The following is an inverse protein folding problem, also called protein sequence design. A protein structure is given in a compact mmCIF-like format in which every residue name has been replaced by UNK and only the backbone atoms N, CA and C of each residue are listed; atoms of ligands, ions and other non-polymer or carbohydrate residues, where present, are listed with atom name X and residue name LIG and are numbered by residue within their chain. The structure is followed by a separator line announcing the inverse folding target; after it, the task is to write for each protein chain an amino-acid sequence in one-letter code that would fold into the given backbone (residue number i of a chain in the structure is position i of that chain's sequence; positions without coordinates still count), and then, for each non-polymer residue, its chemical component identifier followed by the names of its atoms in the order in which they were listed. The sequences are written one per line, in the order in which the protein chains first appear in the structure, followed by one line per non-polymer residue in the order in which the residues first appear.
data_IF_579520891428
#
_entry.id   IF_579520891428
#
_cell.length_a   1.000
_cell.length_b   1.000
_cell.length_c   1.000
_cell.angle_alpha   90.00
_cell.angle_beta   90.00
_cell.angle_gamma   90.00
#
_symmetry.space_group_name_H-M   'P 1'
#
loop_
_entity.id
_entity.type
_entity.pdbx_description
1 polymer ?
#
# COMPACT_ATOMS: atom_id res chain seq x y z
N UNK A 1 -10.81 30.72 -53.40
CA UNK A 1 -10.25 29.66 -53.42
C UNK A 1 -9.91 29.51 -52.05
N UNK A 2 -10.61 29.10 -51.27
CA UNK A 2 -10.29 29.60 -49.51
C UNK A 2 -8.94 28.76 -48.76
N UNK A 3 -8.00 30.10 -48.01
CA UNK A 3 -6.94 29.48 -47.52
C UNK A 3 -7.51 28.96 -46.02
N UNK A 4 -8.29 27.69 -46.13
CA UNK A 4 -8.29 26.76 -44.83
C UNK A 4 -7.27 27.01 -43.83
N UNK A 5 -6.49 27.67 -43.44
CA UNK A 5 -5.98 27.65 -42.20
C UNK A 5 -6.22 26.81 -41.28
N UNK A 6 -5.40 25.18 -40.98
CA UNK A 6 -6.36 24.32 -40.08
C UNK A 6 -5.68 25.35 -38.83
N UNK A 7 -6.58 26.43 -38.15
CA UNK A 7 -6.00 27.06 -36.88
C UNK A 7 -6.21 25.44 -35.68
N UNK A 8 -5.46 24.57 -35.38
CA UNK A 8 -4.80 23.97 -34.90
C UNK A 8 -5.48 24.26 -33.44
N UNK A 9 -6.52 24.65 -32.89
CA UNK A 9 -7.14 24.95 -31.67
C UNK A 9 -5.90 24.29 -30.81
N UNK A 10 -5.11 25.38 -29.51
CA UNK A 10 -4.78 24.60 -28.42
C UNK A 10 -5.25 23.77 -27.75
N UNK A 11 -5.15 22.38 -27.90
CA UNK A 11 -6.20 21.44 -27.21
C UNK A 11 -6.24 21.25 -25.99
N UNK A 12 -6.94 21.58 -25.21
CA UNK A 12 -6.74 22.09 -23.91
C UNK A 12 -6.67 20.59 -23.27
N UNK A 13 -5.47 21.05 -22.73
CA UNK A 13 -4.89 19.56 -21.52
C UNK A 13 -5.89 18.71 -20.71
N UNK A 14 -6.93 19.32 -19.88
CA UNK A 14 -7.53 18.61 -19.26
C UNK A 14 -8.47 18.25 -19.85
N UNK A 15 -9.10 18.58 -21.74
CA UNK A 15 -9.74 17.65 -22.27
C UNK A 15 -9.15 16.07 -22.82
N UNK A 16 -8.22 15.53 -22.47
CA UNK A 16 -7.24 14.68 -22.71
C UNK A 16 -7.95 13.69 -21.36
N UNK A 17 -8.78 12.75 -21.86
CA UNK A 17 -9.39 11.87 -20.68
C UNK A 17 -10.02 10.82 -21.27
N UNK A 18 -9.64 9.63 -20.98
CA UNK A 18 -9.94 8.37 -21.59
C UNK A 18 -11.47 8.19 -22.21
N UNK A 19 -12.52 8.96 -21.29
CA UNK A 19 -13.38 9.04 -21.59
C UNK A 19 -14.38 9.86 -22.69
N UNK A 20 -13.56 10.72 -22.90
CA UNK A 20 -13.47 11.95 -23.75
C UNK A 20 -13.24 11.78 -25.20
N UNK A 21 -12.00 11.04 -25.28
CA UNK A 21 -11.24 10.96 -26.39
C UNK A 21 -9.94 9.92 -26.00
N UNK A 22 -10.66 8.71 -25.99
CA UNK A 22 -9.95 6.84 -25.81
C UNK A 22 -8.33 6.61 -26.74
N UNK A 23 -8.88 7.19 -28.10
CA UNK A 23 -7.66 6.75 -29.07
C UNK A 23 -6.82 7.95 -28.81
N UNK A 24 -6.55 9.36 -28.87
CA UNK A 24 -5.72 10.22 -28.47
C UNK A 24 -4.95 10.53 -26.98
N UNK A 25 -5.68 9.65 -26.13
CA UNK A 25 -5.31 9.67 -24.63
C UNK A 25 -4.39 8.52 -24.99
N UNK A 26 -4.57 7.48 -25.54
CA UNK A 26 -4.11 6.37 -24.98
C UNK A 26 -2.11 6.34 -26.16
N UNK A 27 -3.06 7.35 -27.20
CA UNK A 27 -1.75 7.23 -28.36
C UNK A 27 -0.66 8.33 -27.46
N UNK A 28 -0.93 9.17 -26.88
CA UNK A 28 -0.35 10.52 -26.02
C UNK A 28 0.39 9.32 -24.84
N UNK A 29 -0.01 9.07 -24.02
CA UNK A 29 -0.29 7.87 -23.13
C UNK A 29 1.30 7.07 -23.52
N UNK A 30 0.94 6.38 -24.45
CA UNK A 30 2.38 5.63 -25.08
C UNK A 30 3.41 6.03 -25.75
N UNK A 31 2.92 7.70 -25.77
CA UNK A 31 4.17 7.92 -26.69
C UNK A 31 5.13 8.50 -25.13
N UNK A 32 4.23 8.92 -24.11
CA UNK A 32 4.86 9.59 -22.91
C UNK A 32 5.67 8.62 -21.79
N UNK A 33 4.93 7.39 -22.68
CA UNK A 33 5.68 5.90 -21.76
C UNK A 33 7.32 5.52 -22.53
N UNK A 34 7.30 5.77 -23.76
CA UNK A 34 8.39 5.60 -24.48
C UNK A 34 9.50 6.65 -24.04
N UNK A 35 8.78 7.82 -23.99
CA UNK A 35 10.10 9.00 -23.87
C UNK A 35 10.74 8.65 -22.78
N UNK A 36 10.31 8.63 -21.49
CA UNK A 36 10.37 8.15 -20.18
C UNK A 36 10.92 6.82 -19.96
N UNK A 37 11.01 5.52 -20.35
CA UNK A 37 11.35 4.95 -20.67
C UNK A 37 12.50 4.95 -21.28
N UNK A 38 12.67 5.46 -22.61
CA UNK A 38 13.63 6.01 -23.29
C UNK A 38 14.97 6.69 -22.46
N UNK A 39 14.12 7.53 -21.91
CA UNK A 39 14.92 8.73 -20.66
C UNK A 39 15.27 8.04 -19.54
N UNK A 40 14.65 7.10 -19.22
CA UNK A 40 15.32 5.74 -18.18
C UNK A 40 16.04 5.52 -18.23
N UNK A 41 15.83 4.91 -19.36
CA UNK A 41 17.23 3.44 -20.00
C UNK A 41 18.49 4.76 -20.65
N UNK A 42 18.46 5.74 -21.02
CA UNK A 42 19.78 6.55 -21.02
C UNK A 42 20.55 6.81 -20.17
N UNK A 43 19.71 7.64 -18.88
CA UNK A 43 20.38 7.55 -17.72
C UNK A 43 20.90 6.59 -16.91
N UNK A 44 20.23 5.00 -17.39
CA UNK A 44 20.63 4.07 -16.52
C UNK A 44 21.79 3.70 -17.13
N UNK A 45 21.99 3.69 -18.34
CA UNK A 45 23.30 3.25 -19.55
C UNK A 45 24.19 4.21 -18.89
N UNK A 46 24.08 5.51 -18.94
CA UNK A 46 25.00 6.44 -18.40
C UNK A 46 25.84 6.05 -16.98
N UNK A 47 25.43 5.47 -15.86
CA UNK A 47 25.81 4.98 -14.90
C UNK A 47 25.92 3.02 -15.68
N UNK A 48 27.23 3.40 -16.42
CA UNK A 48 27.49 2.29 -17.14
C UNK A 48 27.58 0.70 -16.61
N UNK A 49 28.65 0.90 -14.87
CA UNK A 49 28.62 -0.24 -13.86
C UNK A 49 27.28 -0.44 -13.54
N UNK A 50 26.49 0.13 -13.23
CA UNK A 50 24.83 -0.28 -12.81
C UNK A 50 23.91 -0.65 -13.88
N UNK A 51 24.21 -0.47 -14.90
CA UNK A 51 23.46 -0.66 -15.90
C UNK A 51 24.33 -2.35 -16.19
N UNK A 52 25.69 -2.72 -16.45
CA UNK A 52 26.63 -3.58 -16.49
C UNK A 52 25.76 -4.61 -15.28
N UNK A 53 25.95 -4.12 -13.89
CA UNK A 53 25.35 -4.84 -13.20
C UNK A 53 24.07 -5.34 -12.92
N UNK A 54 23.00 -4.46 -13.27
CA UNK A 54 21.75 -5.29 -13.65
C UNK A 54 21.32 -6.32 -14.59
N UNK A 55 22.00 -6.11 -15.91
CA UNK A 55 22.11 -7.15 -17.00
C UNK A 55 22.76 -8.11 -16.26
N UNK A 56 23.82 -7.89 -15.99
CA UNK A 56 24.52 -9.59 -15.11
C UNK A 56 23.95 -10.45 -13.86
N UNK A 57 23.23 -9.51 -13.31
CA UNK A 57 21.66 -10.35 -12.45
C UNK A 57 20.81 -10.82 -13.50
N UNK A 58 20.15 -9.61 -14.54
CA UNK A 58 19.34 -10.66 -14.81
C UNK A 58 19.27 -11.73 -15.89
N UNK A 59 20.62 -11.38 -16.49
CA UNK A 59 20.91 -13.13 -17.38
C UNK A 59 21.22 -13.86 -16.46
N UNK A 60 22.11 -13.52 -15.14
CA UNK A 60 22.31 -14.81 -14.45
C UNK A 60 20.89 -15.58 -13.92
N UNK A 61 19.98 -14.58 -13.33
CA UNK A 61 18.56 -15.35 -12.69
C UNK A 61 18.01 -15.87 -14.26
N UNK A 62 17.86 -15.57 -15.12
CA UNK A 62 17.24 -16.27 -16.17
C UNK A 62 18.13 -17.13 -16.69
N UNK A 63 19.20 -17.38 -16.77
CA UNK A 63 20.04 -18.65 -16.94
C UNK A 63 19.75 -20.13 -15.89
N UNK A 64 19.82 -19.33 -14.75
CA UNK A 64 20.11 -20.34 -13.54
C UNK A 64 17.87 -20.30 -13.09
N UNK A 65 17.05 -20.39 -13.90
CA UNK A 65 15.81 -20.34 -14.17
C UNK A 65 15.65 -21.53 -15.24
N UNK A 66 16.24 -21.51 -16.26
CA UNK A 66 16.18 -22.43 -17.49
C UNK A 66 17.19 -23.42 -17.68
N UNK A 67 18.13 -23.18 -16.47
CA UNK A 67 19.01 -24.44 -16.97
C UNK A 67 18.22 -25.64 -15.07
N UNK A 68 18.20 -26.99 -16.29
CA UNK A 68 17.32 -27.86 -15.08
C UNK A 68 19.15 -28.51 -14.15
N UNK A 69 18.84 -28.33 -12.95
CA UNK A 69 19.72 -28.65 -11.90
C UNK A 69 19.48 -28.73 -10.53
N UNK A 70 20.18 -29.03 -9.65
CA UNK A 70 19.89 -29.35 -8.11
C UNK A 70 19.92 -28.18 -7.49
N UNK A 71 20.34 -26.88 -8.18
CA UNK A 71 19.92 -25.71 -8.00
C UNK A 71 18.34 -25.28 -7.79
N UNK A 72 17.26 -26.21 -8.87
CA UNK A 72 16.23 -25.27 -9.21
C UNK A 72 15.22 -25.33 -7.88
N UNK A 73 15.63 -26.11 -7.54
CA UNK A 73 14.32 -26.05 -5.65
C UNK A 73 14.70 -24.65 -5.02
N UNK A 74 16.02 -24.87 -4.93
CA UNK A 74 16.50 -22.98 -4.23
C UNK A 74 15.93 -22.39 -5.44
N UNK A 75 16.26 -21.97 -6.31
CA UNK A 75 14.88 -20.79 -7.53
C UNK A 75 14.05 -21.04 -7.64
N UNK A 76 13.28 -21.88 -7.38
CA UNK A 76 11.81 -21.94 -7.27
C UNK A 76 11.66 -21.56 -5.87
N UNK A 77 12.26 -21.89 -4.68
CA UNK A 77 12.05 -21.04 -3.11
C UNK A 77 11.94 -19.09 -3.13
N UNK A 78 13.07 -19.37 -4.00
CA UNK A 78 13.16 -17.60 -3.79
C UNK A 78 12.10 -17.17 -4.81
N UNK A 79 11.84 -17.86 -5.79
CA UNK A 79 11.17 -16.73 -6.77
C UNK A 79 9.34 -17.09 -6.42
N UNK A 80 9.15 -18.14 -5.49
CA UNK A 80 7.60 -18.13 -4.94
C UNK A 80 8.05 -17.22 -3.69
N UNK A 81 8.70 -17.14 -3.15
CA UNK A 81 9.17 -16.23 -1.74
C UNK A 81 8.93 -14.56 -2.09
N UNK A 82 9.94 -14.44 -3.29
CA UNK A 82 10.10 -12.74 -4.32
C UNK A 82 8.76 -12.75 -4.20
N UNK A 83 7.69 -13.73 -5.06
CA UNK A 83 6.58 -13.12 -5.64
C UNK A 83 5.81 -12.75 -4.71
N UNK A 84 5.56 -13.78 -3.30
CA UNK A 84 4.68 -13.55 -2.62
C UNK A 84 5.13 -12.24 -1.57
N UNK A 85 6.73 -11.60 -1.24
CA UNK A 85 6.88 -10.17 -0.49
C UNK A 85 5.92 -9.46 -1.82
N UNK A 86 6.45 -9.28 -3.00
CA UNK A 86 6.21 -8.60 -4.61
C UNK A 86 4.57 -8.31 -4.00
N UNK A 87 3.84 -9.36 -3.79
CA UNK A 87 2.58 -9.31 -3.57
C UNK A 87 1.97 -8.46 -2.31
N UNK A 88 2.35 -8.71 -1.35
CA UNK A 88 2.49 -7.59 -0.35
C UNK A 88 2.46 -6.50 -0.51
N UNK A 89 3.84 -6.15 -1.18
CA UNK A 89 4.10 -4.73 -1.69
C UNK A 89 3.11 -4.00 -2.34
N UNK A 90 2.62 -4.49 -3.46
CA UNK A 90 1.77 -4.07 -4.71
C UNK A 90 0.35 -3.87 -3.76
N UNK A 91 -0.11 -4.75 -2.98
CA UNK A 91 -1.48 -4.70 -1.98
C UNK A 91 -1.46 -3.17 -0.86
N UNK A 92 -0.18 -3.36 -0.65
CA UNK A 92 0.29 -2.40 0.25
C UNK A 92 0.53 -0.75 -0.67
N UNK A 93 0.73 -0.54 -1.55
CA UNK A 93 0.59 0.38 -2.52
C UNK A 93 -0.65 0.51 -3.08
N UNK A 94 -1.78 0.03 -3.16
CA UNK A 94 -2.78 -0.46 -3.87
C UNK A 94 -3.59 0.33 -2.78
N UNK A 95 -3.55 0.04 -1.72
CA UNK A 95 -3.88 0.46 -0.09
C UNK A 95 -3.97 2.12 0.11
N UNK A 96 -2.98 2.77 -0.62
CA UNK A 96 -2.10 3.94 -0.31
C UNK A 96 -2.49 4.87 -1.07
N UNK A 97 -3.15 4.75 -2.66
CA UNK A 97 -2.84 5.30 -3.41
C UNK A 97 -4.60 6.19 -3.97
N UNK A 98 -5.18 5.45 -3.47
CA UNK A 98 -6.72 5.70 -3.70
C UNK A 98 -7.65 6.12 -2.62
N UNK A 99 -6.86 7.66 -2.41
CA UNK A 99 -7.51 8.48 -0.88
C UNK A 99 -7.81 8.17 -0.01
N UNK A 100 -6.91 7.05 0.92
CA UNK A 100 -6.91 7.40 2.47
C UNK A 100 -7.93 6.36 2.58
N UNK A 101 -8.12 5.04 2.27
CA UNK A 101 -9.14 3.69 2.93
C UNK A 101 -7.92 2.79 3.45
N UNK A 102 -6.28 2.66 3.81
CA UNK A 102 -5.63 1.92 4.03
C UNK A 102 -6.21 1.14 5.61
N UNK A 103 -6.99 1.85 6.01
CA UNK A 103 -7.18 0.49 7.13
C UNK A 103 -8.20 -0.29 7.21
N UNK A 104 -8.73 0.21 5.61
CA UNK A 104 -10.01 -0.56 5.13
C UNK A 104 -9.52 -1.85 4.40
N UNK A 105 -8.57 -1.78 3.53
CA UNK A 105 -7.87 -2.72 3.12
C UNK A 105 -6.68 -3.39 3.95
N UNK A 106 -6.73 -2.89 5.28
CA UNK A 106 -6.04 -3.76 6.18
C UNK A 106 -6.81 -4.83 6.73
N UNK A 107 -8.02 -4.59 7.13
CA UNK A 107 -9.44 -5.63 7.54
C UNK A 107 -9.72 -6.10 6.55
N UNK A 108 -9.31 -6.36 4.96
CA UNK A 108 -9.74 -7.16 3.89
C UNK A 108 -8.22 -7.93 3.69
N UNK A 109 -6.75 -7.52 4.24
CA UNK A 109 -6.09 -8.34 3.09
C UNK A 109 -4.96 -9.21 4.29
N UNK A 110 -4.61 -8.33 5.13
CA UNK A 110 -3.31 -8.07 5.85
C UNK A 110 -3.99 -9.14 7.21
N UNK A 111 -5.04 -8.00 7.62
CA UNK A 111 -5.68 -8.65 9.48
C UNK A 111 -6.38 -9.96 9.27
N UNK A 112 -6.68 -10.43 8.39
CA UNK A 112 -7.27 -12.03 8.26
C UNK A 112 -5.90 -12.88 7.79
N UNK A 113 -5.37 -12.32 7.45
CA UNK A 113 -4.03 -13.49 7.04
C UNK A 113 -3.42 -13.37 8.28
N UNK A 114 -3.05 -11.92 9.39
CA UNK A 114 -2.83 -12.36 10.67
C UNK A 114 -3.35 -12.93 11.38
N UNK A 115 -4.74 -13.23 11.60
CA UNK A 115 -5.77 -13.74 12.12
C UNK A 115 -5.58 -14.66 11.83
N UNK A 116 -5.66 -15.60 11.01
CA UNK A 116 -5.55 -16.99 10.11
C UNK A 116 -4.31 -17.61 10.64
N UNK A 117 -3.20 -17.08 11.18
CA UNK A 117 -1.69 -17.15 11.47
C UNK A 117 -2.19 -17.27 12.87
N UNK A 118 -2.50 -16.22 13.69
CA UNK A 118 -2.43 -16.82 15.04
C UNK A 118 -3.44 -17.84 15.64
N UNK A 119 -5.05 -17.90 15.16
CA UNK A 119 -5.59 -19.19 15.53
C UNK A 119 -4.88 -20.37 14.88
N UNK A 120 -4.13 -20.34 13.78
CA UNK A 120 -3.69 -21.41 13.56
C UNK A 120 -2.59 -22.15 15.22
N UNK A 121 -1.63 -20.88 15.25
CA UNK A 121 -0.78 -21.19 16.35
C UNK A 121 -1.20 -21.62 17.78
N UNK A 122 -2.61 -21.12 18.05
CA UNK A 122 -3.29 -21.38 19.01
C UNK A 122 -3.83 -22.72 18.85
N UNK A 123 -4.24 -23.48 17.96
CA UNK A 123 -4.68 -24.45 17.55
C UNK A 123 -3.82 -25.71 17.80
N UNK A 124 -2.78 -25.05 16.87
CA UNK A 124 -1.98 -26.74 17.07
C UNK A 124 -0.59 -26.19 18.23
N UNK A 125 -1.04 -25.53 19.27
CA UNK A 125 -0.02 -25.45 20.13
C UNK A 125 1.49 -25.00 19.79
N UNK A 126 1.80 -24.55 18.71
CA UNK A 126 2.99 -24.27 18.07
C UNK A 126 2.70 -23.74 16.98
N UNK A 127 4.27 -22.99 16.41
CA UNK A 127 4.60 -22.06 15.00
C UNK A 127 5.08 -22.93 14.00
N UNK A 128 5.32 -23.78 13.78
CA UNK A 128 6.11 -24.85 13.11
C UNK A 128 4.99 -25.33 11.68
N UNK A 129 3.96 -25.04 11.55
CA UNK A 129 3.07 -25.16 10.44
C UNK A 129 3.64 -24.67 8.91
N UNK A 130 3.33 -25.41 7.93
CA UNK A 130 3.81 -24.80 6.93
C UNK A 130 4.07 -22.94 6.43
N UNK A 131 4.95 -22.70 6.08
CA UNK A 131 4.58 -21.15 5.68
C UNK A 131 3.97 -21.03 4.56
N UNK A 132 3.39 -19.46 4.24
CA UNK A 132 2.59 -19.21 3.06
C UNK A 132 3.05 -19.26 1.44
N UNK A 133 2.66 -19.58 0.53
CA UNK A 133 1.12 -20.38 0.93
C UNK A 133 0.55 -20.98 1.11
N UNK A 134 -0.20 -21.19 2.01
CA UNK A 134 -0.74 -22.43 3.34
C UNK A 134 -1.36 -23.02 1.80
N UNK A 135 -1.09 -24.45 2.30
CA UNK A 135 -2.33 -25.28 1.58
C UNK A 135 -3.54 -25.11 2.23
N UNK A 136 -4.58 -26.07 1.50
CA UNK A 136 -6.06 -25.24 2.44
C UNK A 136 -6.10 -25.63 3.61
N UNK A 137 -5.51 -26.83 4.07
CA UNK A 137 -5.71 -26.90 5.45
C UNK A 137 -3.86 -26.68 6.38
N UNK A 138 -4.15 -26.30 7.62
CA UNK A 138 -3.21 -25.72 8.35
C UNK A 138 -2.68 -27.10 9.18
N UNK A 139 -1.59 -28.14 8.49
CA UNK A 139 -1.19 -29.27 8.93
C UNK A 139 -0.45 -28.71 10.52
N UNK A 140 -0.60 -28.98 11.30
CA UNK A 140 -0.23 -28.95 12.82
C UNK A 140 1.39 -30.04 13.01
N UNK A 141 2.19 -29.35 13.37
CA UNK A 141 3.56 -30.13 13.62
C UNK A 141 3.18 -31.28 14.55
N UNK A 142 3.76 -32.60 14.00
CA UNK A 142 3.32 -33.72 15.27
C UNK A 142 4.57 -33.64 16.97
N UNK A 143 5.32 -32.63 16.46
CA UNK A 143 6.51 -32.01 17.43
C UNK A 143 6.42 -30.46 17.78
N UNK A 144 6.14 -30.16 18.94
CA UNK A 144 5.97 -28.76 19.15
C UNK A 144 7.71 -28.70 20.21
N UNK A 145 8.26 -27.98 19.12
CA UNK A 145 9.96 -27.17 19.26
C UNK A 145 9.59 -26.45 20.27
N UNK A 146 10.22 -26.13 21.53
CA UNK A 146 10.29 -25.45 22.82
C UNK A 146 10.26 -23.83 22.26
N UNK A 147 11.55 -23.87 21.19
CA UNK A 147 11.83 -22.58 21.04
C UNK A 147 10.54 -21.70 19.89
N UNK A 148 9.33 -22.05 19.40
CA UNK A 148 8.22 -22.26 18.80
C UNK A 148 6.80 -22.36 19.26
N UNK A 149 6.63 -22.28 20.61
CA UNK A 149 5.67 -21.74 21.89
C UNK A 149 4.71 -21.13 21.60
N UNK A 150 3.97 -21.21 21.33
CA UNK A 150 2.66 -20.28 21.12
C UNK A 150 2.91 -18.97 22.06
N UNK A 151 3.04 -17.98 21.53
CA UNK A 151 3.20 -16.34 22.61
C UNK A 151 2.92 -15.36 21.21
N UNK A 152 2.45 -14.50 21.78
CA UNK A 152 2.37 -12.94 20.94
C UNK A 152 3.77 -12.76 20.28
N UNK A 153 4.53 -12.70 20.70
CA UNK A 153 6.02 -12.48 19.88
C UNK A 153 6.59 -13.46 19.10
N UNK A 154 6.13 -14.53 19.38
CA UNK A 154 6.54 -15.51 18.02
C UNK A 154 5.53 -15.62 17.15
N UNK A 155 4.38 -15.37 17.57
CA UNK A 155 3.09 -14.60 16.12
C UNK A 155 3.32 -13.44 15.85
N UNK A 156 3.80 -12.62 16.42
CA UNK A 156 4.06 -11.47 15.79
C UNK A 156 6.02 -11.29 14.79
N UNK A 157 6.67 -12.86 14.82
CA UNK A 157 7.60 -12.63 14.00
C UNK A 157 7.53 -13.27 13.48
N UNK A 158 6.61 -14.34 13.34
CA UNK A 158 5.57 -15.49 12.30
C UNK A 158 5.14 -14.38 11.16
N UNK A 159 4.23 -13.41 11.33
CA UNK A 159 3.74 -12.77 10.43
C UNK A 159 4.66 -11.49 10.07
N UNK A 160 5.77 -11.51 10.52
CA UNK A 160 6.73 -9.98 10.10
C UNK A 160 6.79 -9.88 8.96
N UNK A 161 7.27 -10.40 8.04
CA UNK A 161 7.34 -10.07 6.76
C UNK A 161 6.55 -9.69 5.73
N UNK A 162 5.42 -10.00 6.19
CA UNK A 162 4.42 -9.70 5.22
C UNK A 162 3.86 -8.62 5.48
N UNK A 163 4.12 -8.60 7.01
CA UNK A 163 3.45 -7.43 8.05
C UNK A 163 4.28 -5.68 7.05
N UNK A 164 5.47 -6.32 7.41
CA UNK A 164 6.47 -5.18 6.70
C UNK A 164 6.77 -4.51 5.07
N UNK A 165 6.39 -6.05 4.49
CA UNK A 165 5.91 -5.79 3.03
C UNK A 165 5.48 -4.90 2.58
N UNK A 166 3.73 -5.06 3.47
CA UNK A 166 2.45 -3.94 3.26
C UNK A 166 2.98 -3.10 4.04
N UNK A 167 3.36 -2.43 4.70
CA UNK A 167 3.80 -1.30 5.53
C UNK A 167 4.51 -0.42 4.64
N UNK A 168 5.49 -1.06 3.62
CA UNK A 168 6.40 -0.46 3.07
C UNK A 168 5.71 -0.20 1.68
N UNK A 169 4.98 -1.21 0.97
CA UNK A 169 4.04 -0.47 0.18
C UNK A 169 3.49 0.17 0.11
N UNK A 170 2.84 0.32 1.98
CA UNK A 170 1.89 1.62 2.18
C UNK A 170 2.83 3.10 2.07
N UNK A 171 4.10 3.16 2.06
CA UNK A 171 4.92 4.18 1.95
C UNK A 171 5.66 4.33 0.87
N UNK A 172 5.25 3.44 0.10
CA UNK A 172 5.08 3.88 -1.64
C UNK A 172 4.86 4.65 -2.35
N UNK A 173 3.55 4.17 -1.52
CA UNK A 173 1.73 4.82 -2.50
C UNK A 173 1.75 5.79 -1.79
N UNK A 174 2.30 6.64 -0.67
CA UNK A 174 2.82 8.31 -0.81
C UNK A 174 3.43 9.01 -1.48
N UNK A 175 4.49 8.63 -2.14
CA UNK A 175 5.68 9.21 -3.17
C UNK A 175 4.71 10.39 -4.54
N UNK A 176 3.28 9.58 -4.89
CA UNK A 176 2.94 10.17 -6.05
C UNK A 176 2.44 11.82 -5.17
N UNK A 177 1.67 11.77 -4.47
CA UNK A 177 1.28 12.65 -3.65
C UNK A 177 2.18 13.69 -2.98
N UNK A 178 3.59 13.17 -2.69
CA UNK A 178 4.66 14.18 -2.69
C UNK A 178 5.53 14.29 -3.64
N UNK A 179 5.99 13.80 -4.66
CA UNK A 179 6.19 14.28 -5.84
C UNK A 179 5.55 14.98 -6.61
N UNK A 180 3.85 14.81 -6.37
CA UNK A 180 3.14 15.86 -7.77
C UNK A 180 3.49 17.32 -6.63
N UNK A 181 3.45 17.50 -5.07
CA UNK A 181 3.26 18.85 -4.41
C UNK A 181 4.65 19.18 -4.76
N UNK A 182 5.26 18.67 -4.66
CA UNK A 182 6.79 19.25 -4.67
C UNK A 182 7.10 19.85 -6.54
N UNK A 183 6.62 18.73 -7.74
CA UNK A 183 6.69 19.63 -8.78
C UNK A 183 5.70 20.68 -8.82
N UNK A 184 4.51 21.04 -8.60
CA UNK A 184 3.64 21.76 -8.51
C UNK A 184 4.79 23.01 -7.76
N UNK A 185 4.96 22.80 -6.51
CA UNK A 185 6.02 24.10 -5.99
C UNK A 185 6.83 24.26 -6.93
N UNK A 186 7.84 23.78 -7.40
CA UNK A 186 9.00 24.08 -8.69
C UNK A 186 8.53 24.74 -9.36
N UNK A 187 7.65 24.48 -10.14
CA UNK A 187 6.57 25.48 -11.25
C UNK A 187 6.05 26.75 -11.27
N UNK A 188 6.27 27.15 -9.78
CA UNK A 188 5.99 27.74 -9.45
C UNK A 188 4.43 28.05 -8.86
N UNK A 189 3.90 26.99 -9.16
CA UNK A 189 2.36 26.85 -8.66
C UNK A 189 1.99 26.91 -7.25
N UNK A 190 1.50 27.55 -6.49
CA UNK A 190 0.89 27.21 -5.49
C UNK A 190 -0.10 25.57 -5.96
N UNK A 191 -0.01 25.14 -4.51
CA UNK A 191 -1.09 23.86 -4.43
C UNK A 191 -2.37 24.63 -4.04
N UNK A 192 -2.80 25.53 -4.38
CA UNK A 192 -4.32 25.86 -4.40
C UNK A 192 -5.17 25.49 -3.11
N UNK A 193 -4.74 24.13 -3.36
CA UNK A 193 -6.50 23.72 -2.55
C UNK A 193 -5.81 23.28 -0.99
N UNK A 194 -4.36 23.82 -0.28
CA UNK A 194 -3.75 23.83 0.80
C UNK A 194 -4.09 24.62 1.41
N UNK A 195 -4.45 25.56 1.15
CA UNK A 195 -4.27 26.95 1.61
C UNK A 195 -5.30 27.69 1.55
N UNK A 196 -7.02 26.60 1.56
CA UNK A 196 -8.16 27.34 2.02
C UNK A 196 -8.18 27.23 3.70
N UNK A 197 -8.38 28.82 3.96
CA UNK A 197 -8.53 28.77 5.40
C UNK A 197 -9.38 28.41 6.08
N UNK A 198 -9.63 27.26 6.49
CA UNK A 198 -10.63 26.34 6.61
C UNK A 198 -10.95 25.77 8.70
N UNK A 199 -11.81 27.33 8.85
CA UNK A 199 -11.23 27.27 10.59
C UNK A 199 -11.78 26.13 11.66
N UNK A 200 -12.15 25.34 10.64
CA UNK A 200 -12.36 23.74 11.42
C UNK A 200 -11.30 23.27 12.48
N UNK A 201 -12.10 22.10 13.42
CA UNK A 201 -10.50 21.45 14.04
C UNK A 201 -9.52 20.95 13.00
N UNK A 202 -9.93 20.43 11.82
CA UNK A 202 -9.50 19.72 10.46
C UNK A 202 -8.31 20.36 9.69
N UNK A 203 -8.57 22.20 10.33
CA UNK A 203 -7.74 23.12 9.77
C UNK A 203 -6.85 23.52 10.52
N UNK A 204 -6.84 23.52 12.16
CA UNK A 204 -5.89 23.62 13.57
C UNK A 204 -4.77 22.05 13.31
N UNK A 205 -5.64 21.09 12.86
CA UNK A 205 -4.45 19.68 13.02
C UNK A 205 -3.81 20.36 11.97
N UNK A 206 -4.23 20.73 10.30
CA UNK A 206 -3.03 20.88 9.75
C UNK A 206 -2.23 21.92 9.68
N UNK A 207 -2.45 22.59 10.49
CA UNK A 207 -1.45 23.97 10.95
C UNK A 207 -0.45 23.67 11.92
N UNK A 208 -0.91 22.42 12.88
CA UNK A 208 -0.10 22.00 14.20
C UNK A 208 0.62 20.44 13.20
N UNK A 209 0.62 19.72 12.48
CA UNK A 209 0.94 18.98 11.33
C UNK A 209 2.23 19.58 10.41
N UNK A 210 1.70 20.51 9.92
CA UNK A 210 2.82 22.23 8.99
C UNK A 210 3.81 22.25 10.35
N UNK A 211 3.45 22.95 11.11
CA UNK A 211 4.74 23.29 12.04
C UNK A 211 5.34 22.52 12.87
N UNK A 212 4.85 21.20 13.10
CA UNK A 212 5.80 19.67 13.49
C UNK A 212 6.65 19.35 12.63
N UNK A 213 6.13 19.37 11.39
CA UNK A 213 7.18 18.76 10.11
C UNK A 213 8.16 19.90 10.02
N UNK A 214 7.62 20.85 10.11
CA UNK A 214 8.84 22.37 9.61
C UNK A 214 9.91 22.32 10.75
N UNK A 215 9.29 22.08 12.44
CA UNK A 215 10.28 22.33 13.65
C UNK A 215 11.01 21.19 13.79
N UNK A 216 10.44 19.87 13.65
CA UNK A 216 11.60 18.74 14.26
C UNK A 216 11.74 17.86 13.17
N UNK A 217 11.65 18.06 11.85
CA UNK A 217 11.79 17.58 10.42
C UNK A 217 11.52 16.13 10.57
N UNK A 218 12.54 15.07 10.69
CA UNK A 218 12.69 13.50 10.67
C UNK A 218 11.52 12.97 11.25
N UNK A 219 11.64 13.67 12.61
CA UNK A 219 10.87 13.22 13.72
C UNK A 219 9.46 13.40 13.73
N UNK A 220 9.31 14.51 13.03
CA UNK A 220 7.82 14.86 13.22
C UNK A 220 7.27 14.02 12.15
N UNK A 221 7.82 14.23 10.63
CA UNK A 221 7.23 13.24 9.35
C UNK A 221 6.48 12.05 10.02
N UNK A 222 7.95 10.95 11.00
CA UNK A 222 7.63 9.86 11.60
C UNK A 222 6.66 9.52 12.16
N UNK A 223 6.10 10.89 13.71
CA UNK A 223 5.08 10.52 14.15
C UNK A 223 4.07 10.66 13.55
N UNK A 224 3.68 11.57 12.60
CA UNK A 224 2.77 11.73 11.18
C UNK A 224 2.67 10.67 10.65
N UNK A 225 3.47 9.58 10.36
CA UNK A 225 3.32 8.01 9.29
C UNK A 225 3.31 7.56 10.53
N UNK A 226 3.04 7.05 11.49
CA UNK A 226 3.20 6.59 12.88
C UNK A 226 1.34 6.50 13.43
N UNK A 227 0.52 7.67 12.62
CA UNK A 227 -0.87 7.80 13.16
C UNK A 227 -1.82 6.95 12.49
N UNK A 228 -2.58 6.49 12.64
CA UNK A 228 -4.06 5.85 11.62
C UNK A 228 -4.57 6.80 10.91
N UNK A 229 -5.46 7.27 10.00
CA UNK A 229 -5.75 8.22 8.96
C UNK A 229 -6.67 9.30 10.00
N UNK A 230 -6.75 10.62 9.53
CA UNK A 230 -6.86 10.90 8.21
C UNK A 230 -5.22 11.64 7.90
N UNK A 231 -4.23 11.85 8.69
CA UNK A 231 -3.23 12.64 8.46
C UNK A 231 -2.06 12.44 8.00
N UNK A 232 -2.34 10.66 7.22
CA UNK A 232 -1.01 10.43 6.85
C UNK A 232 -1.06 10.93 5.44
N UNK A 233 -2.34 11.19 4.27
CA UNK A 233 -2.16 11.91 2.48
C UNK A 233 -2.03 12.96 2.64
N UNK A 234 -2.41 13.93 4.05
CA UNK A 234 -2.14 15.46 4.18
C UNK A 234 0.32 15.43 4.48
N UNK A 235 0.46 14.49 5.00
CA UNK A 235 2.27 14.84 5.47
C UNK A 235 2.75 14.93 3.89
N UNK A 236 2.24 13.65 2.83
CA UNK A 236 2.88 13.68 2.05
C UNK A 236 3.09 14.93 0.58
N UNK A 237 1.88 15.22 0.88
CA UNK A 237 1.32 16.62 0.08
C UNK A 237 2.32 17.34 0.75
N UNK A 238 2.40 18.04 2.27
CA UNK A 238 2.91 19.04 3.17
C UNK A 238 4.50 18.87 2.60
N UNK A 239 5.43 17.74 2.88
CA UNK A 239 6.32 17.34 2.42
C UNK A 239 7.32 18.01 1.33
N UNK A 240 5.79 17.94 0.49
CA UNK A 240 6.52 17.79 -0.98
C UNK A 240 6.88 19.47 -1.22
N UNK A 241 5.14 20.07 -0.99
CA UNK A 241 5.34 21.33 -1.03
C UNK A 241 6.89 22.32 -0.19
N UNK A 242 7.28 21.94 1.39
CA UNK A 242 8.19 22.41 1.58
C UNK A 242 9.62 21.83 0.73
N UNK A 243 9.40 21.36 0.16
CA UNK A 243 10.96 20.52 -0.44
C UNK A 243 11.41 19.79 0.52
N UNK A 244 10.77 19.00 1.19
CA UNK A 244 11.79 18.23 2.40
C UNK A 244 12.45 17.35 1.47
N UNK A 245 13.73 17.17 2.05
CA UNK A 245 14.90 15.86 1.30
C UNK A 245 14.11 14.41 1.10
N UNK A 246 13.66 14.12 0.11
CA UNK A 246 13.21 12.73 -0.57
C UNK A 246 13.74 11.89 0.43
N UNK A 247 14.61 11.22 1.36
CA UNK A 247 15.51 10.39 2.11
C UNK A 247 14.27 10.64 3.55
N UNK A 248 14.65 11.86 3.96
CA UNK A 248 14.42 12.06 5.25
C UNK A 248 12.53 12.12 5.21
N UNK A 249 12.10 12.33 4.03
CA UNK A 249 10.18 11.95 4.20
C UNK A 249 10.33 10.45 3.89
N UNK A 250 10.89 9.32 2.48
CA UNK A 250 11.14 8.35 2.63
C UNK A 250 11.51 7.65 3.55
N UNK A 251 12.04 7.95 4.33
CA UNK A 251 12.83 6.79 5.36
C UNK A 251 12.49 7.18 7.04
N UNK A 252 11.71 8.40 6.82
CA UNK A 252 10.51 8.56 8.17
C UNK A 252 9.25 8.01 7.63
N UNK A 253 8.58 7.88 6.56
CA UNK A 253 7.28 6.97 6.37
C UNK A 253 7.55 5.74 6.49
N UNK A 254 8.80 5.48 5.76
CA UNK A 254 9.11 4.08 5.78
C UNK A 254 8.87 2.88 7.43
N UNK A 255 9.62 3.99 8.43
CA UNK A 255 10.06 3.19 9.69
C UNK A 255 8.52 3.80 10.29
N UNK A 256 8.00 4.65 10.05
CA UNK A 256 6.63 5.27 11.06
C UNK A 256 5.80 3.96 10.62
N UNK A 257 5.20 3.37 8.98
CA UNK A 257 4.75 2.17 8.80
C UNK A 257 5.19 1.35 8.38
N UNK A 258 6.08 0.50 7.83
CA UNK A 258 6.65 -0.75 8.15
C UNK A 258 6.81 -1.23 9.49
N UNK A 259 7.25 -0.63 9.96
CA UNK A 259 8.00 -1.11 11.29
C UNK A 259 6.50 -0.36 12.48
N UNK A 260 6.91 0.61 13.06
CA UNK A 260 5.84 1.44 14.24
C UNK A 260 4.42 0.98 14.05
N UNK A 261 4.06 1.48 12.97
CA UNK A 261 2.45 1.53 12.59
C UNK A 261 1.49 -0.21 12.42
N UNK A 262 2.82 -0.62 11.98
CA UNK A 262 2.30 -2.37 11.40
C UNK A 262 2.41 -3.58 13.17
N UNK A 263 3.39 -2.77 13.64
CA UNK A 263 3.85 -3.62 14.99
C UNK A 263 2.70 -3.27 15.92
N UNK A 264 1.82 -2.40 15.69
CA UNK A 264 0.89 -1.56 16.89
C UNK A 264 -0.58 -2.15 16.38
N UNK A 265 -0.75 -2.03 14.98
CA UNK A 265 -2.22 -3.18 14.21
C UNK A 265 -1.66 -4.70 14.06
N UNK A 266 -0.80 -4.88 13.99
CA UNK A 266 -0.67 -6.32 14.43
C UNK A 266 -0.79 -7.32 15.39
N UNK A 267 -0.59 -6.31 16.81
CA UNK A 267 -0.45 -6.63 18.06
C UNK A 267 -1.88 -6.50 18.44
N UNK A 268 -3.08 -5.78 17.82
CA UNK A 268 -3.98 -5.37 18.22
C UNK A 268 -4.63 -7.05 17.68
N UNK A 269 -4.64 -6.98 16.12
CA UNK A 269 -4.85 -8.29 15.66
C UNK A 269 -4.79 -9.35 16.54
N UNK A 270 -3.60 -9.96 16.85
CA UNK A 270 -2.79 -10.89 17.68
C UNK A 270 -3.77 -10.83 18.90
N UNK A 271 -3.62 -9.48 19.81
CA UNK A 271 -4.95 -9.94 20.79
C UNK A 271 -6.29 -9.78 20.76
N UNK A 272 -6.74 -9.44 19.98
CA UNK A 272 -7.92 -9.63 19.17
C UNK A 272 -8.67 -11.28 19.21
N UNK A 273 -7.69 -12.04 18.73
CA UNK A 273 -7.77 -13.47 18.57
C UNK A 273 -6.88 -14.08 19.58
N UNK A 274 -6.57 -13.77 20.67
CA UNK A 274 -6.16 -14.82 21.11
C UNK A 274 -7.41 -15.33 22.60
N UNK A 275 -7.71 -16.05 22.59
CA UNK A 275 -8.76 -16.58 23.54
C UNK A 275 -8.51 -16.41 24.85
N UNK A 276 -7.65 -16.61 25.53
CA UNK A 276 -7.07 -16.26 26.92
C UNK A 276 -7.12 -14.49 27.44
N UNK A 277 -6.86 -13.75 26.45
CA UNK A 277 -7.01 -12.20 26.62
C UNK A 277 -8.18 -11.88 26.28
N UNK A 278 -8.45 -12.48 25.71
CA UNK A 278 -9.86 -11.67 24.83
C UNK A 278 -10.76 -12.45 26.26
N UNK A 279 -10.63 -13.51 27.18
CA UNK A 279 -11.64 -13.53 27.94
C UNK A 279 -11.21 -13.08 29.65
N UNK A 280 -9.93 -12.52 29.88
CA UNK A 280 -9.39 -11.41 30.69
C UNK A 280 -10.18 -10.34 30.29
N UNK A 281 -10.38 -9.57 28.93
CA UNK A 281 -10.42 -8.83 28.51
C UNK A 281 -12.01 -8.49 29.35
N UNK A 282 -12.54 -9.44 28.45
CA UNK A 282 -13.96 -9.70 28.74
C UNK A 282 -14.23 -9.37 30.55
N UNK A 283 -13.77 -10.38 31.12
CA UNK A 283 -14.05 -10.20 32.85
C UNK A 283 -13.30 -8.82 33.06
N UNK A 284 -12.71 -7.94 32.75
CA UNK A 284 -12.17 -6.78 33.03
C UNK A 284 -13.51 -5.74 32.62
N UNK A 285 -14.18 -5.89 31.34
CA UNK A 285 -15.24 -5.35 31.02
C UNK A 285 -16.68 -5.67 31.96
N UNK A 286 -16.68 -7.20 32.41
CA UNK A 286 -17.92 -7.10 33.45
C UNK A 286 -17.49 -6.53 34.61
N UNK A 287 -16.46 -6.29 35.05
CA UNK A 287 -15.91 -5.25 36.29
C UNK A 287 -16.72 -3.84 35.82
N UNK A 288 -17.13 -3.28 34.84
CA UNK A 288 -17.85 -1.85 34.61
C UNK A 288 -19.36 -2.02 35.05
N UNK A 289 -19.82 -1.43 36.20
CA UNK A 289 -21.12 -1.53 36.59
C UNK A 289 -21.89 -0.72 35.45
N UNK A 290 -23.56 -1.34 35.21
CA UNK A 290 -24.23 -1.11 34.44
C UNK A 290 -24.05 -1.31 32.73
N UNK A 291 -22.41 -0.76 32.63
CA UNK A 291 -22.56 -1.28 30.29
C UNK A 291 -21.40 -2.74 30.61
N UNK A 292 -21.17 -3.34 31.55
CA UNK A 292 -20.52 -4.45 31.24
C UNK A 292 -20.72 -5.51 30.75
N UNK A 293 -22.07 -6.17 31.26
CA UNK A 293 -22.96 -7.27 30.86
C UNK A 293 -23.72 -6.90 29.56
N UNK A 294 -24.09 -5.60 28.77
CA UNK A 294 -24.91 -5.39 27.81
C UNK A 294 -23.66 -5.55 26.53
N UNK A 295 -22.14 -5.23 27.06
CA UNK A 295 -21.40 -5.59 25.81
C UNK A 295 -20.26 -6.27 25.82
N UNK A 296 -20.78 -7.55 26.72
CA UNK A 296 -20.18 -8.58 27.19
C UNK A 296 -20.23 -9.52 25.67
N UNK A 297 -21.98 -9.70 25.66
CA UNK A 297 -22.45 -10.92 25.29
C UNK A 297 -22.44 -10.71 23.80
N UNK A 298 -22.68 -9.43 23.10
CA UNK A 298 -22.21 -8.98 21.77
C UNK A 298 -21.32 -9.23 21.48
N UNK A 299 -20.15 -8.68 22.16
CA UNK A 299 -18.23 -8.60 21.85
C UNK A 299 -18.17 -10.20 21.42
N UNK A 300 -18.69 -10.89 22.57
CA UNK A 300 -18.29 -12.66 22.53
C UNK A 300 -19.10 -13.58 21.38
N UNK A 301 -20.51 -12.90 21.28
CA UNK A 301 -20.85 -13.56 20.11
C UNK A 301 -20.23 -12.77 18.51
N UNK A 302 -19.81 -11.99 18.89
CA UNK A 302 -19.04 -11.09 17.53
C UNK A 302 -17.73 -12.22 17.21
N UNK A 303 -16.69 -12.04 18.43
CA UNK A 303 -15.56 -12.66 18.09
C UNK A 303 -15.70 -13.93 17.65
N UNK A 304 -16.51 -15.09 18.53
CA UNK A 304 -17.37 -16.17 17.75
C UNK A 304 -17.39 -16.89 16.35
N UNK A 305 -18.18 -15.59 15.97
CA UNK A 305 -18.97 -15.63 14.52
C UNK A 305 -17.76 -15.40 13.78
N UNK A 306 -16.89 -14.75 13.98
CA UNK A 306 -15.73 -13.84 13.35
C UNK A 306 -14.49 -15.24 12.91
N UNK A 307 -14.52 -16.30 14.25
CA UNK A 307 -13.30 -17.18 14.04
C UNK A 307 -14.62 -18.33 13.60
N UNK A 308 -15.45 -18.56 14.10
CA UNK A 308 -16.59 -19.55 13.06
C UNK A 308 -16.14 -18.94 11.22
N UNK A 309 -16.09 -18.22 10.73
CA UNK A 309 -16.35 -17.44 9.11
C UNK A 309 -15.20 -17.95 8.75
N UNK A 310 -14.07 -17.54 9.81
CA UNK A 310 -12.91 -17.58 9.58
C UNK A 310 -12.04 -19.41 9.09
N UNK A 311 -12.77 -20.50 9.83
CA UNK A 311 -12.80 -21.56 9.92
C UNK A 311 -13.89 -22.09 8.61
N UNK A 312 -14.75 -21.74 8.20
CA UNK A 312 -15.52 -22.38 7.16
C UNK A 312 -15.06 -21.63 6.04
N UNK A 313 -14.41 -21.02 5.81
CA UNK A 313 -13.79 -20.85 4.70
C UNK A 313 -13.23 -21.34 4.08
N UNK A 314 -12.52 -22.58 4.62
CA UNK A 314 -11.58 -23.37 4.39
C UNK A 314 -11.94 -24.79 3.63
N UNK A 315 -13.30 -25.20 4.25
CA UNK A 315 -14.24 -26.67 4.01
C UNK A 315 -15.50 -26.60 3.74
N UNK A 316 -15.41 -25.80 2.36
CA UNK A 316 -16.31 -25.25 1.37
C UNK A 316 -16.22 -24.89 -0.22
N UNK A 317 -16.56 -25.24 -1.04
CA UNK A 317 -16.31 -24.74 -2.10
C UNK A 317 -16.66 -24.11 -2.23
N UNK A 318 -16.10 -22.96 -3.10
CA UNK A 318 -16.57 -21.15 -3.28
C UNK A 318 -18.29 -21.31 -3.36
N UNK A 319 -18.85 -21.38 -2.52
CA UNK A 319 -20.23 -20.81 -2.03
C UNK A 319 -20.08 -19.05 -1.88
N UNK A 320 -20.19 -18.68 -2.87
CA UNK A 320 -20.02 -16.74 -2.81
C UNK A 320 -21.00 -16.51 -1.59
N UNK A 321 -20.92 -16.45 -0.38
CA UNK A 321 -21.21 -15.83 0.66
C UNK A 321 -20.30 -15.11 1.68
N UNK A 322 -19.46 -14.23 0.57
CA UNK A 322 -19.10 -12.73 1.21
C UNK A 322 -20.39 -12.56 1.75
N UNK A 323 -20.57 -11.87 2.67
CA UNK A 323 -21.89 -10.82 3.43
C UNK A 323 -21.72 -9.98 2.22
N UNK A 324 -23.06 -9.62 0.94
CA UNK A 324 -22.97 -8.50 0.35
C UNK A 324 -22.23 -7.62 0.47
N UNK A 325 -22.14 -6.70 1.53
CA UNK A 325 -21.18 -6.23 1.91
C UNK A 325 -20.12 -6.33 1.74
N UNK A 326 -19.29 -7.78 2.10
CA UNK A 326 -17.31 -8.06 1.46
C UNK A 326 -17.48 -7.76 -0.04
N UNK A 327 -18.65 -8.42 -0.74
CA UNK A 327 -18.64 -8.62 -2.40
C UNK A 327 -18.89 -7.04 -3.01
N UNK A 328 -19.58 -6.18 -2.54
CA UNK A 328 -19.95 -4.55 -2.55
C UNK A 328 -18.54 -3.51 -2.22
N UNK A 329 -17.61 -4.41 -1.38
CA UNK A 329 -16.43 -3.40 -0.81
C UNK A 329 -15.34 -4.17 -1.94
N UNK A 330 -14.97 -5.03 -2.18
CA UNK A 330 -14.39 -6.24 -3.24
C UNK A 330 -14.42 -5.59 -4.19
N UNK A 331 -16.01 -5.26 -4.63
CA UNK A 331 -16.32 -4.59 -6.15
C UNK A 331 -15.62 -2.81 -6.25
N UNK A 332 -16.09 -1.89 -5.15
CA UNK A 332 -15.40 -0.85 -4.71
C UNK A 332 -14.11 -0.53 -4.70
N UNK A 333 -13.58 -1.69 -4.15
CA UNK A 333 -11.98 -1.57 -4.02
C UNK A 333 -11.57 -1.50 -5.41
N UNK A 334 -12.08 -2.60 -6.20
CA UNK A 334 -11.83 -2.83 -7.68
C UNK A 334 -11.97 -1.58 -8.51
N UNK A 335 -13.29 -1.13 -8.21
CA UNK A 335 -13.31 0.27 -8.79
C UNK A 335 -12.78 1.43 -8.35
N UNK A 336 -12.25 1.49 -7.30
CA UNK A 336 -11.26 2.57 -7.15
C UNK A 336 -9.74 2.07 -8.43
N UNK A 337 -9.39 0.65 -7.82
CA UNK A 337 -8.00 0.54 -8.92
C UNK A 337 -7.96 1.04 -9.87
N UNK A 338 -9.09 0.53 -10.30
CA UNK A 338 -9.13 0.74 -12.05
C UNK A 338 -9.51 2.44 -12.37
N UNK A 339 -10.28 2.86 -11.45
CA UNK A 339 -10.03 4.21 -11.46
C UNK A 339 -8.44 5.04 -11.62
N UNK A 340 -8.49 4.32 -10.23
CA UNK A 340 -6.80 4.79 -10.14
C UNK A 340 -5.71 4.63 -11.89
N UNK A 341 -5.76 3.32 -12.32
CA UNK A 341 -5.57 2.85 -13.38
C UNK A 341 -5.81 3.71 -14.15
N UNK A 342 -7.10 4.56 -14.76
CA UNK A 342 -7.57 5.52 -15.63
C UNK A 342 -6.89 6.79 -15.10
N UNK A 343 -6.49 7.12 -13.68
CA UNK A 343 -6.17 8.75 -13.56
C UNK A 343 -4.61 8.60 -14.26
N UNK A 344 -3.77 7.20 -13.92
CA UNK A 344 -2.35 7.22 -14.55
C UNK A 344 -2.26 7.14 -15.80
N UNK A 345 -3.42 6.76 -16.48
CA UNK A 345 -3.50 6.95 -18.00
C UNK A 345 -3.97 8.54 -18.53
N UNK A 346 -4.51 8.83 -17.65
CA UNK A 346 -4.76 10.38 -17.92
C UNK A 346 -3.80 11.02 -17.51
N UNK A 347 -2.97 11.38 -16.47
CA UNK A 347 -2.24 12.10 -15.98
C UNK A 347 -0.91 11.91 -16.81
N UNK A 348 -0.42 10.70 -17.81
CA UNK A 348 0.65 10.68 -18.33
C UNK A 348 0.08 11.24 -19.76
N UNK A 349 -1.03 10.67 -20.44
CA UNK A 349 -1.48 11.51 -22.12
C UNK A 349 -1.39 13.06 -21.56
N UNK A 350 -1.97 13.53 -20.45
CA UNK A 350 -1.55 15.16 -20.20
C UNK A 350 -0.22 16.07 -20.27
N UNK A 351 0.55 15.26 -19.63
CA UNK A 351 2.15 15.46 -19.27
C UNK A 351 2.58 15.02 -20.91
N UNK A 352 2.21 14.73 -21.65
CA UNK A 352 3.03 14.44 -23.05
C UNK A 352 2.49 15.91 -23.74
N UNK A 353 1.19 16.18 -23.87
CA UNK A 353 0.51 17.10 -24.34
C UNK A 353 1.04 18.53 -23.72
N UNK A 354 1.40 19.14 -22.38
CA UNK A 354 1.87 19.71 -21.73
C UNK A 354 3.71 19.97 -22.50
N UNK A 355 4.02 18.79 -22.71
CA UNK A 355 5.74 18.67 -23.15
C UNK A 355 5.99 18.73 -24.23
N UNK A 356 4.89 19.00 -25.40
CA UNK A 356 4.70 19.46 -26.72
C UNK A 356 4.37 20.94 -27.02
N UNK A 357 3.17 21.47 -26.12
CA UNK A 357 3.11 22.85 -26.03
C UNK A 357 4.46 23.03 -25.86
N UNK A 358 5.45 22.90 -24.27
CA UNK A 358 6.51 23.70 -24.26
C UNK A 358 7.35 23.63 -25.32
N UNK A 359 8.09 22.67 -26.01
CA UNK A 359 8.36 22.28 -27.41
C UNK A 359 7.97 23.36 -28.10
N UNK A 360 6.89 23.75 -28.78
CA UNK A 360 6.63 24.64 -29.61
C UNK A 360 6.49 25.80 -29.56
N UNK A 361 6.12 26.44 -28.25
CA UNK A 361 6.67 27.45 -27.61
C UNK A 361 7.80 28.14 -27.53
N UNK A 362 9.08 27.27 -27.50
CA UNK A 362 10.61 27.45 -27.35
C UNK A 362 11.33 27.25 -28.74
N UNK A 363 10.41 26.74 -29.68
CA UNK A 363 10.49 27.11 -31.31
C UNK A 363 10.11 28.40 -32.02
N UNK A 364 8.75 29.32 -31.37
CA UNK A 364 8.45 30.46 -31.59
C UNK A 364 9.25 31.28 -30.96
N UNK A 365 9.85 31.82 -29.91
CA UNK A 365 11.12 32.54 -29.40
C UNK A 365 12.12 32.12 -30.36
#
# INVERSE_FOLDING_TARGET
MEKLLSKVVPMDTESLVLWRKPLTTLEYFFRELVILSSTGLKRLLAYKLLALAALLLISGTTVSYYISGPHQLFVQEIVLTVAWWGWWVILGVCSSVGLGTGLHTFLLYLGPHIARVTLAAYECGGLNFPTPPYPNDIICPSEIDPKNVVSIWNIMAKVRIESMMWGMGTALGELPPYFMARAARLSGGSVVELTEKDDSRTGRAKVMVQKLVQKVGFAGILACASIPNPLFDLAGLTCGHFLVPFWTFFGATLLGKAVIKMHIQKMFVIIAFNETLVAQALAWVERIPYIGPKLEAPLLEFLRNQKARLHKKDSATPENQGSILSSLLEKFVLAMVLYFVVSIVNALAQNYSKRVGKKKGKKKE
#
